data_IF_773118684593
#
_entry.id   IF_773118684593
#
_cell.length_a   1.000
_cell.length_b   1.000
_cell.length_c   1.000
_cell.angle_alpha   90.00
_cell.angle_beta   90.00
_cell.angle_gamma   90.00
#
_symmetry.space_group_name_H-M   'P 1'
#
loop_
_entity.id
_entity.type
_entity.pdbx_description
1 polymer ?
#
# COMPACT_ATOMS: atom_id res chain seq x y z
N UNK A 1 -13.20 0.14 -3.39
CA UNK A 1 -12.06 0.02 -3.08
C UNK A 1 -11.58 1.98 -3.33
N UNK A 2 -10.34 1.87 -2.49
CA UNK A 2 -9.81 3.30 -2.87
C UNK A 2 -9.36 3.96 -4.48
N UNK A 3 -9.72 4.89 -4.47
CA UNK A 3 -9.09 5.14 -6.11
C UNK A 3 -9.43 6.91 -5.77
N UNK A 4 -8.88 7.77 -6.71
CA UNK A 4 -8.94 9.42 -6.64
C UNK A 4 -10.66 9.61 -7.15
N UNK A 5 -10.93 10.54 -6.23
CA UNK A 5 -12.12 11.10 -6.92
C UNK A 5 -12.06 12.04 -8.19
N UNK A 6 -11.08 12.69 -8.24
CA UNK A 6 -10.99 13.57 -9.23
C UNK A 6 -9.41 13.20 -9.82
N UNK A 7 -8.52 13.38 -10.82
CA UNK A 7 -7.76 13.63 -11.31
C UNK A 7 -7.35 14.36 -12.57
N UNK A 8 -5.69 15.10 -12.13
CA UNK A 8 -5.81 15.97 -13.34
C UNK A 8 -5.72 15.46 -14.10
N UNK A 9 -4.98 14.50 -14.64
CA UNK A 9 -4.90 13.65 -15.65
C UNK A 9 -5.25 12.54 -15.36
N UNK A 10 -6.12 11.77 -16.43
CA UNK A 10 -6.64 10.29 -16.28
C UNK A 10 -5.68 9.42 -16.77
N UNK A 11 -4.39 9.74 -17.39
CA UNK A 11 -3.23 8.34 -18.11
C UNK A 11 -2.13 9.35 -17.15
N UNK A 12 -1.10 8.11 -16.59
CA UNK A 12 -0.07 8.44 -16.32
C UNK A 12 1.08 7.99 -16.76
N UNK A 13 1.85 8.43 -17.08
CA UNK A 13 3.05 7.47 -17.79
C UNK A 13 3.92 6.74 -16.78
N UNK A 14 4.20 5.82 -17.41
CA UNK A 14 4.90 4.79 -17.02
C UNK A 14 6.30 4.78 -15.57
N UNK A 15 6.72 5.85 -15.86
CA UNK A 15 8.18 6.00 -15.09
C UNK A 15 9.02 4.85 -14.22
N UNK A 16 9.83 5.42 -14.00
CA UNK A 16 10.51 4.80 -13.12
C UNK A 16 10.23 4.71 -11.31
N UNK A 17 10.16 3.84 -10.67
CA UNK A 17 10.05 3.89 -9.41
C UNK A 17 11.05 3.40 -8.66
N UNK A 18 12.35 4.08 -8.57
CA UNK A 18 13.33 4.10 -7.80
C UNK A 18 13.76 5.15 -6.95
N UNK A 19 14.85 4.88 -6.11
CA UNK A 19 14.84 5.31 -4.64
C UNK A 19 14.37 4.90 -3.78
N UNK A 20 15.23 5.98 -2.53
CA UNK A 20 14.18 5.59 -1.10
C UNK A 20 12.93 6.20 -0.71
N UNK A 21 11.85 5.94 0.39
CA UNK A 21 11.46 7.18 0.97
C UNK A 21 12.14 8.31 1.67
N UNK A 22 11.54 9.03 1.45
CA UNK A 22 11.96 10.42 2.39
C UNK A 22 11.15 10.92 3.07
N UNK A 23 9.80 11.07 2.94
CA UNK A 23 8.86 10.79 3.80
C UNK A 23 8.02 9.94 3.81
N UNK A 24 7.04 9.77 5.08
CA UNK A 24 6.50 8.57 5.16
C UNK A 24 6.98 7.18 5.54
N UNK A 25 8.06 7.44 6.34
CA UNK A 25 8.86 6.37 6.67
C UNK A 25 9.48 6.08 8.14
N UNK A 26 8.24 6.42 8.76
CA UNK A 26 8.71 6.65 10.25
C UNK A 26 6.86 6.61 10.89
N UNK A 27 6.56 5.40 11.72
CA UNK A 27 5.26 5.70 12.91
C UNK A 27 5.42 6.60 13.36
N UNK A 28 4.21 7.53 12.49
CA UNK A 28 3.28 8.74 13.36
C UNK A 28 2.51 8.91 13.88
N UNK A 29 1.22 7.84 13.66
CA UNK A 29 0.01 8.11 13.69
C UNK A 29 -0.19 6.99 14.97
N UNK A 30 0.25 5.92 14.89
CA UNK A 30 -0.08 4.34 15.81
C UNK A 30 1.16 4.15 16.57
N UNK A 31 1.15 3.31 17.21
CA UNK A 31 1.85 2.30 18.22
C UNK A 31 3.30 1.34 17.36
N UNK A 32 2.64 0.65 16.32
CA UNK A 32 3.28 -0.46 15.12
C UNK A 32 3.18 -0.26 13.89
N UNK A 33 3.70 -0.40 13.13
CA UNK A 33 3.72 -0.02 11.56
C UNK A 33 4.22 -1.30 11.04
N UNK A 34 3.72 -1.24 9.57
CA UNK A 34 4.20 -1.97 8.55
C UNK A 34 4.74 -1.67 7.65
N UNK A 35 6.03 -1.91 7.16
CA UNK A 35 6.97 -0.93 6.62
C UNK A 35 7.52 -1.45 5.25
N UNK A 36 7.74 -1.08 4.34
CA UNK A 36 8.42 -1.78 3.07
C UNK A 36 9.77 -1.82 3.05
N UNK A 37 10.52 -2.73 2.45
CA UNK A 37 12.29 -2.85 2.49
C UNK A 37 12.25 -3.07 1.07
N UNK A 38 11.23 -3.08 -0.08
CA UNK A 38 11.44 -3.12 -1.79
C UNK A 38 10.34 -2.46 -2.21
N UNK A 39 10.68 -1.90 -3.51
CA UNK A 39 10.52 -1.56 -4.58
C UNK A 39 9.49 -1.78 -4.88
N UNK A 40 8.01 -1.81 -5.21
CA UNK A 40 7.13 -2.33 -6.26
C UNK A 40 5.59 -1.12 -6.05
N UNK A 41 4.28 -2.14 -5.93
CA UNK A 41 2.87 -1.48 -6.41
C UNK A 41 2.01 -2.51 -5.71
N UNK A 42 1.27 -1.44 -5.05
CA UNK A 42 0.25 -2.06 -4.43
C UNK A 42 -1.45 -1.72 -5.30
N UNK A 43 -1.83 -2.50 -5.51
CA UNK A 43 -3.03 -2.46 -6.37
C UNK A 43 -4.10 -2.05 -4.75
N UNK A 44 -4.90 -1.13 -5.39
CA UNK A 44 -6.19 -1.30 -4.38
C UNK A 44 -6.75 -2.08 -3.55
N UNK A 45 -7.11 -3.16 -4.67
CA UNK A 45 -7.38 -4.46 -4.14
C UNK A 45 -6.70 -5.32 -3.20
N UNK A 46 -5.25 -4.74 -2.96
CA UNK A 46 -3.89 -5.64 -2.12
C UNK A 46 -4.03 -4.65 -0.61
N UNK A 47 -4.11 -3.52 -1.08
CA UNK A 47 -4.46 -2.76 0.39
C UNK A 47 -5.50 -3.08 0.66
N UNK A 48 -6.82 -3.54 0.36
CA UNK A 48 -8.27 -3.87 0.57
C UNK A 48 -8.15 -5.36 1.65
N UNK A 49 -7.51 -5.76 0.84
CA UNK A 49 -7.11 -7.61 1.57
C UNK A 49 -6.41 -7.25 2.56
N UNK A 50 -5.37 -6.52 2.26
CA UNK A 50 -4.34 -6.61 4.42
C UNK A 50 -5.37 -5.83 4.75
N UNK A 51 -5.83 -4.86 4.53
CA UNK A 51 -6.70 -4.21 5.61
C UNK A 51 -7.61 -4.99 6.39
N UNK A 52 -8.54 -5.65 5.43
CA UNK A 52 -9.49 -6.58 5.94
C UNK A 52 -8.78 -7.68 6.63
N UNK A 53 -7.56 -8.46 6.77
CA UNK A 53 -6.59 -9.31 7.29
C UNK A 53 -6.68 -8.64 8.71
N UNK A 54 -5.99 -7.68 8.45
CA UNK A 54 -5.52 -6.58 10.26
C UNK A 54 -7.03 -6.36 10.80
N UNK A 55 -7.67 -6.12 9.98
CA UNK A 55 -8.96 -5.84 11.13
C UNK A 55 -9.58 -6.83 11.59
N UNK A 56 -9.57 -8.02 10.94
CA UNK A 56 -10.33 -9.33 11.39
C UNK A 56 -9.54 -9.67 12.21
N UNK A 57 -8.35 -9.74 12.36
CA UNK A 57 -6.89 -10.51 13.40
C UNK A 57 -7.40 -9.67 14.60
N UNK A 58 -7.50 -8.03 14.18
CA UNK A 58 -7.77 -7.60 16.09
C UNK A 58 -9.04 -7.63 16.46
N UNK A 59 -10.13 -8.21 15.44
CA UNK A 59 -11.68 -8.43 16.24
C UNK A 59 -12.09 -6.51 16.66
N UNK A 60 -11.79 -5.51 15.77
CA UNK A 60 -12.04 -4.58 16.06
C UNK A 60 -11.67 -3.83 16.84
N UNK A 61 -10.40 -4.20 17.63
CA UNK A 61 -9.58 -3.35 18.64
C UNK A 61 -8.99 -2.95 18.14
N UNK A 62 -8.35 -1.74 18.94
CA UNK A 62 -7.58 -0.30 18.35
C UNK A 62 -8.42 0.01 17.08
N UNK A 63 -7.36 1.02 16.56
CA UNK A 63 -7.23 1.87 15.79
C UNK A 63 -6.14 1.58 14.76
N UNK A 64 -6.74 1.87 13.46
CA UNK A 64 -6.04 1.41 12.23
C UNK A 64 -6.07 2.54 11.36
N UNK A 65 -4.32 2.98 10.71
CA UNK A 65 -4.20 3.92 9.34
C UNK A 65 -3.68 3.34 8.45
N UNK A 66 -4.16 3.57 7.18
CA UNK A 66 -3.99 3.45 5.84
C UNK A 66 -2.78 5.16 5.57
N UNK A 67 -1.25 3.94 5.96
CA UNK A 67 -0.37 5.23 4.96
C UNK A 67 -0.32 5.41 3.63
N UNK A 68 -0.69 4.81 2.89
CA UNK A 68 -0.72 4.32 1.73
C UNK A 68 -1.91 4.95 0.91
N UNK A 69 -1.97 5.64 -0.50
CA UNK A 69 -3.17 5.75 -1.87
C UNK A 69 -2.62 5.09 -2.81
N UNK A 70 -3.50 4.74 -3.51
CA UNK A 70 -3.14 4.17 -4.88
C UNK A 70 -4.05 5.75 -5.77
N UNK A 71 -2.91 5.90 -6.25
CA UNK A 71 -3.55 7.36 -6.91
C UNK A 71 -3.20 7.46 -8.32
N UNK A 72 -2.43 6.16 -8.71
CA UNK A 72 -1.81 5.85 -10.03
C UNK A 72 -2.48 5.09 -10.84
N UNK A 73 -3.06 5.66 -12.28
CA UNK A 73 -3.84 4.58 -12.83
C UNK A 73 -2.60 3.61 -13.36
N UNK A 74 -3.44 2.47 -13.82
CA UNK A 74 -2.46 1.41 -14.41
C UNK A 74 -3.39 1.18 -15.68
N UNK A 75 -3.00 1.30 -16.94
CA UNK A 75 -3.39 0.93 -17.61
C UNK A 75 -3.20 -0.30 -18.63
N UNK A 76 -4.08 -0.90 -19.77
CA UNK A 76 -4.42 -2.22 -20.33
C UNK A 76 -4.71 -2.28 -21.54
N UNK A 77 -4.00 -3.12 -22.46
CA UNK A 77 -5.05 -3.12 -23.84
C UNK A 77 -5.26 -4.57 -23.67
N UNK A 78 -6.47 -4.99 -24.24
CA UNK A 78 -6.50 -6.15 -24.88
C UNK A 78 -5.63 -7.08 -25.66
N UNK A 79 -5.50 -8.58 -24.73
CA UNK A 79 -4.70 -8.98 -26.06
C UNK A 79 -4.85 -9.32 -27.74
N UNK A 80 -6.25 -9.32 -27.85
CA UNK A 80 -6.64 -9.14 -29.36
C UNK A 80 -6.21 -7.76 -29.72
N UNK A 81 -5.93 -6.75 -29.16
CA UNK A 81 -5.33 -5.27 -29.66
C UNK A 81 -4.01 -4.99 -30.34
N UNK A 82 -3.93 -5.14 -31.53
CA UNK A 82 -2.68 -4.58 -31.74
C UNK A 82 -1.57 -3.37 -31.69
N UNK A 83 -0.61 -3.38 -31.08
CA UNK A 83 0.48 -2.43 -30.42
C UNK A 83 0.11 -1.05 -31.33
N UNK A 84 0.15 0.43 -30.57
CA UNK A 84 -0.16 1.47 -31.45
C UNK A 84 -1.59 1.99 -31.32
N UNK A 85 -2.04 2.71 -31.78
CA UNK A 85 -3.02 3.73 -32.08
C UNK A 85 -3.75 4.22 -30.22
N UNK A 86 -2.70 4.46 -29.15
CA UNK A 86 -2.93 4.96 -28.16
C UNK A 86 -2.54 4.22 -27.06
N UNK A 87 -2.70 5.00 -25.94
CA UNK A 87 -2.91 4.33 -24.71
C UNK A 87 -3.84 3.56 -24.43
N UNK A 88 -3.72 2.23 -24.10
CA UNK A 88 -5.49 1.35 -23.42
C UNK A 88 -5.82 2.19 -22.66
N UNK A 89 -6.85 1.75 -22.25
CA UNK A 89 -8.26 2.33 -20.93
C UNK A 89 -7.74 2.07 -19.23
N UNK A 90 -7.57 2.63 -18.54
CA UNK A 90 -7.76 2.47 -17.14
C UNK A 90 -8.16 1.50 -16.61
N UNK A 91 -7.57 0.27 -16.08
CA UNK A 91 -8.23 -1.27 -15.49
C UNK A 91 -7.98 -0.77 -14.29
N UNK A 92 -6.89 -0.38 -13.33
CA UNK A 92 -6.82 -0.39 -11.70
C UNK A 92 -5.87 0.40 -11.51
N UNK A 93 -5.95 0.68 -10.13
CA UNK A 93 -5.45 2.02 -9.42
C UNK A 93 -4.30 1.22 -8.95
N UNK A 94 -2.65 2.04 -8.66
CA UNK A 94 -1.65 1.39 -7.40
C UNK A 94 -1.11 2.20 -6.85
N UNK A 95 -0.85 2.30 -5.79
CA UNK A 95 0.26 2.99 -4.98
C UNK A 95 1.75 2.49 -5.39
N UNK A 96 2.62 3.80 -5.58
CA UNK A 96 4.04 3.20 -5.62
C UNK A 96 4.82 3.01 -4.52
N UNK A 97 5.63 1.91 -4.12
CA UNK A 97 5.95 1.61 -3.23
C UNK A 97 7.51 1.88 -3.46
N UNK A 98 8.28 2.85 -2.16
CA UNK A 98 9.86 2.85 -2.54
C UNK A 98 10.29 2.38 -1.06
N UNK A 99 11.40 1.69 -0.64
CA UNK A 99 11.63 0.70 0.71
C UNK A 99 11.78 2.04 1.51
N UNK A 100 11.55 1.85 2.99
CA UNK A 100 11.17 2.62 3.64
C UNK A 100 9.72 3.11 3.83
N UNK A 101 8.69 3.23 2.82
CA UNK A 101 7.51 3.49 3.12
C UNK A 101 6.63 2.77 4.21
N UNK A 102 5.97 3.39 5.25
CA UNK A 102 4.85 3.19 5.42
C UNK A 102 3.60 2.55 5.48
N UNK A 103 3.13 1.64 5.16
CA UNK A 103 2.27 0.95 4.77
C UNK A 103 0.50 0.88 5.70
N UNK A 104 1.15 0.24 6.69
CA UNK A 104 -0.14 0.47 8.01
C UNK A 104 0.13 0.72 9.22
N UNK A 105 -0.50 1.29 9.72
CA UNK A 105 -0.16 1.90 11.43
C UNK A 105 -1.27 1.29 12.30
N UNK A 106 -0.83 0.90 13.11
CA UNK A 106 -2.25 -0.01 14.76
C UNK A 106 -1.45 0.62 15.78
N UNK A 107 -2.67 0.93 16.71
CA UNK A 107 -2.51 1.45 17.59
C UNK A 107 -3.62 0.57 18.98
N UNK A 108 -3.68 0.67 20.22
CA UNK A 108 -4.62 0.06 21.04
C UNK A 108 -4.37 -1.64 20.95
N UNK A 109 -3.78 -2.37 20.36
CA UNK A 109 -3.32 -3.18 20.73
C UNK A 109 -1.76 -3.49 21.05
N UNK A 110 -1.46 -5.03 21.65
CA UNK A 110 -0.30 -5.59 22.86
C UNK A 110 0.73 -5.61 21.10
N UNK A 111 2.12 -6.01 21.20
CA UNK A 111 3.08 -5.99 20.21
C UNK A 111 2.46 -7.38 19.71
N UNK A 112 2.40 -8.16 20.46
CA UNK A 112 2.63 -9.92 19.68
C UNK A 112 1.29 -10.10 18.90
N UNK A 113 0.21 -9.31 19.04
CA UNK A 113 -1.18 -9.31 18.07
C UNK A 113 -0.55 -8.54 17.02
N UNK A 114 -0.18 -7.20 17.12
CA UNK A 114 0.18 -6.38 16.10
C UNK A 114 0.79 -7.09 15.08
N UNK A 115 2.15 -7.77 15.49
CA UNK A 115 3.12 -8.63 14.77
C UNK A 115 2.73 -9.70 14.04
N UNK A 116 1.40 -10.59 14.88
CA UNK A 116 0.85 -11.48 13.89
C UNK A 116 -0.29 -10.63 13.05
N UNK A 117 -1.25 -9.91 13.14
CA UNK A 117 -2.19 -9.23 12.23
C UNK A 117 -1.28 -8.59 11.51
N UNK A 118 -0.05 -7.67 11.46
CA UNK A 118 0.81 -7.38 10.24
C UNK A 118 1.37 -8.63 9.21
N UNK A 119 1.72 -9.97 10.01
CA UNK A 119 2.11 -11.07 9.48
C UNK A 119 1.37 -11.75 8.33
N UNK A 120 -0.24 -11.66 8.71
CA UNK A 120 -1.32 -12.18 7.96
C UNK A 120 -1.37 -11.25 7.14
N UNK A 121 -1.09 -9.80 6.79
CA UNK A 121 -1.22 -8.77 6.03
C UNK A 121 -0.27 -8.87 5.01
N UNK A 122 0.77 -8.75 5.60
CA UNK A 122 2.28 -8.90 4.53
C UNK A 122 2.09 -10.13 3.50
N UNK A 123 1.34 -11.29 3.47
CA UNK A 123 1.14 -12.54 2.59
C UNK A 123 0.07 -12.01 1.49
N UNK A 124 -0.85 -10.77 1.67
CA UNK A 124 -1.72 -10.38 0.80
C UNK A 124 -1.03 -9.44 -0.32
N UNK A 125 -0.02 -8.80 0.48
CA UNK A 125 1.44 -7.45 -0.34
C UNK A 125 2.03 -8.66 -1.43
N UNK A 126 2.63 -7.60 -2.65
CA UNK A 126 3.31 -7.91 -3.59
C UNK A 126 4.76 -7.43 -2.62
N UNK A 127 5.07 -6.64 -2.08
CA UNK A 127 6.25 -5.92 -1.68
C UNK A 127 6.69 -6.68 -0.02
N UNK A 128 7.41 -6.90 0.20
CA UNK A 128 8.45 -7.48 1.24
C UNK A 128 8.02 -6.29 2.48
N UNK A 129 7.44 -6.82 3.67
CA UNK A 129 7.06 -5.52 4.27
C UNK A 129 7.16 -6.33 6.03
N UNK A 130 8.42 -5.94 6.88
CA UNK A 130 8.26 -5.79 8.23
C UNK A 130 7.99 -5.42 9.01
N UNK A 131 7.15 -5.70 9.94
CA UNK A 131 6.63 -4.96 11.34
C UNK A 131 7.82 -4.06 11.98
N UNK A 132 7.54 -2.75 12.37
CA UNK A 132 7.86 -2.20 12.94
C UNK A 132 7.53 -1.65 14.08
N UNK A 133 8.56 -1.04 15.55
CA UNK A 133 7.64 -0.19 16.41
C UNK A 133 8.03 1.51 16.22
N UNK A 134 7.24 1.78 16.61
CA UNK A 134 7.32 3.16 16.93
C UNK A 134 8.97 3.41 17.71
N UNK A 135 9.92 4.87 16.81
CA UNK A 135 10.90 5.18 17.91
C UNK A 135 10.27 6.10 19.17
N UNK A 136 10.65 5.82 20.15
CA UNK A 136 10.44 6.62 20.87
C UNK A 136 11.84 7.68 21.19
N UNK A 137 11.98 8.97 21.44
CA UNK A 137 13.26 9.35 21.34
C UNK A 137 13.07 10.49 22.68
#
# INVERSE_FOLDING_TARGET
MLQPKRTKYRKVHKGRNDGLAWSGNAVSFGEFGLKATAHGQLTARQIEAARRSISRYVKRGGKMWIRVFPDKPITKKPIEVRMGSGKGNVEYWVAQIQPGRMIYEIEGVDEATAREAFRLAAAKLSVTTPSVTRTVR
#
